data_IF_150812045026
#
_entry.id   IF_150812045026
#
_cell.length_a   1.000
_cell.length_b   1.000
_cell.length_c   1.000
_cell.angle_alpha   90.00
_cell.angle_beta   90.00
_cell.angle_gamma   90.00
#
_symmetry.space_group_name_H-M   'P 1'
#
loop_
_entity.id
_entity.type
_entity.pdbx_description
1 polymer ?
#
# COMPACT_ATOMS: atom_id res chain seq x y z
N UNK A 1 -9.20 -18.75 -0.51
CA UNK A 1 -9.26 -17.94 -1.87
C UNK A 1 -8.65 -16.82 -1.64
N UNK A 2 -9.03 -15.73 -0.73
CA UNK A 2 -7.76 -14.57 -1.16
C UNK A 2 -6.38 -14.57 -1.23
N UNK A 3 -5.91 -15.51 0.02
CA UNK A 3 -4.74 -15.73 0.56
C UNK A 3 -3.91 -15.97 -0.71
N UNK A 4 -4.19 -17.04 -1.73
CA UNK A 4 -3.69 -17.59 -2.73
C UNK A 4 -3.71 -16.53 -3.93
N UNK A 5 -4.63 -15.78 -4.17
CA UNK A 5 -4.66 -14.43 -4.89
C UNK A 5 -3.85 -14.00 -4.81
N UNK A 6 -3.65 -13.32 -3.61
CA UNK A 6 -2.51 -12.29 -3.14
C UNK A 6 -0.83 -13.27 -3.40
N UNK A 7 -1.02 -14.04 -3.19
CA UNK A 7 0.61 -14.60 -3.20
C UNK A 7 0.93 -15.08 -4.76
N UNK A 8 0.18 -15.40 -5.29
CA UNK A 8 -0.31 -15.40 -6.74
C UNK A 8 0.15 -13.93 -7.70
N UNK A 9 -0.17 -13.03 -6.97
CA UNK A 9 -0.07 -11.70 -7.60
C UNK A 9 1.34 -10.96 -7.22
N UNK A 10 1.77 -11.11 -5.91
CA UNK A 10 2.76 -11.08 -5.51
C UNK A 10 4.10 -11.57 -5.98
N UNK A 11 3.74 -12.76 -6.62
CA UNK A 11 5.11 -13.80 -7.16
C UNK A 11 5.29 -13.17 -9.17
N UNK A 12 4.05 -13.01 -9.48
CA UNK A 12 3.87 -12.31 -10.45
C UNK A 12 4.76 -11.02 -11.04
N UNK A 13 3.92 -10.06 -9.69
CA UNK A 13 4.81 -8.84 -9.27
C UNK A 13 6.28 -8.71 -9.40
N UNK A 14 6.88 -10.13 -8.50
CA UNK A 14 8.37 -10.42 -8.45
C UNK A 14 9.34 -10.93 -9.71
N UNK A 15 8.17 -11.55 -10.22
CA UNK A 15 8.85 -11.89 -11.65
C UNK A 15 9.04 -10.88 -12.81
N UNK A 16 8.41 -10.09 -13.13
CA UNK A 16 8.10 -9.07 -13.62
C UNK A 16 8.72 -7.81 -13.49
N UNK A 17 9.15 -7.30 -12.04
CA UNK A 17 10.08 -6.08 -11.47
C UNK A 17 11.29 -7.01 -10.95
N UNK A 18 11.34 -8.17 -11.10
CA UNK A 18 12.94 -8.68 -11.25
C UNK A 18 13.65 -8.32 -12.07
N UNK A 19 12.96 -8.94 -13.19
CA UNK A 19 13.86 -8.55 -14.38
C UNK A 19 13.69 -7.21 -14.58
N UNK A 20 13.23 -6.05 -14.91
CA UNK A 20 12.71 -4.59 -14.94
C UNK A 20 13.58 -3.49 -14.09
N UNK A 21 13.59 -4.01 -12.93
CA UNK A 21 14.38 -3.11 -11.66
C UNK A 21 15.11 -3.76 -10.34
N UNK A 22 15.68 -3.07 -10.01
CA UNK A 22 17.00 -3.23 -9.50
C UNK A 22 16.23 -2.80 -8.12
N UNK A 23 15.69 -3.74 -7.22
CA UNK A 23 15.33 -3.34 -5.79
C UNK A 23 16.21 -3.17 -4.74
N UNK A 24 16.81 -2.32 -4.24
CA UNK A 24 17.47 -2.23 -2.78
C UNK A 24 16.73 -1.92 -1.94
N UNK A 25 16.92 -2.66 -0.30
CA UNK A 25 16.09 -2.41 0.43
C UNK A 25 17.16 -2.53 1.62
N UNK A 26 16.96 -1.43 2.75
CA UNK A 26 17.72 -0.83 3.92
C UNK A 26 16.74 -0.94 4.75
N UNK A 27 17.14 -1.51 6.03
CA UNK A 27 16.49 -1.47 7.36
C UNK A 27 15.18 -2.35 7.08
N UNK A 28 15.13 -3.31 6.86
CA UNK A 28 14.34 -4.24 6.26
C UNK A 28 13.85 -5.29 7.62
N UNK A 29 14.75 -5.03 8.66
CA UNK A 29 14.09 -5.42 10.14
C UNK A 29 13.14 -4.86 10.56
N UNK A 30 13.30 -3.71 10.24
CA UNK A 30 12.16 -2.35 10.80
C UNK A 30 10.58 -3.12 10.20
N UNK A 31 10.89 -3.54 8.98
CA UNK A 31 8.82 -4.21 8.54
C UNK A 31 8.95 -5.81 9.06
N UNK A 32 9.74 -6.48 9.93
CA UNK A 32 9.34 -7.37 10.96
C UNK A 32 8.66 -7.74 12.08
N UNK A 33 8.02 -6.05 12.56
CA UNK A 33 7.29 -6.39 13.70
C UNK A 33 5.85 -7.40 13.74
N UNK A 34 5.61 -7.94 14.75
CA UNK A 34 4.88 -8.80 14.79
C UNK A 34 3.34 -7.67 14.89
N UNK A 35 3.40 -6.46 15.63
CA UNK A 35 2.42 -5.50 15.73
C UNK A 35 2.15 -5.15 14.39
N UNK A 36 1.15 -4.37 14.34
CA UNK A 36 0.59 -3.25 13.01
C UNK A 36 1.19 -1.84 13.27
N UNK A 37 1.77 -1.44 12.01
CA UNK A 37 2.64 -0.31 11.97
C UNK A 37 1.87 0.30 10.82
N UNK A 38 2.31 1.69 10.72
CA UNK A 38 1.80 2.54 9.65
C UNK A 38 3.56 2.69 8.91
N UNK A 39 2.96 2.47 7.31
CA UNK A 39 3.90 2.92 6.32
C UNK A 39 3.59 3.99 5.56
N UNK A 40 4.34 4.60 5.67
CA UNK A 40 4.69 6.13 4.57
C UNK A 40 5.19 6.21 3.92
N UNK A 41 5.12 6.90 2.89
CA UNK A 41 5.72 6.50 1.75
C UNK A 41 5.35 7.95 0.67
N UNK A 42 6.57 8.65 -0.20
CA UNK A 42 6.74 9.13 -1.15
C UNK A 42 5.55 8.31 -2.18
N UNK A 43 5.12 9.37 -2.97
CA UNK A 43 4.91 8.78 -4.03
C UNK A 43 5.19 9.13 -5.24
N UNK A 44 5.73 8.45 -6.31
CA UNK A 44 6.26 9.04 -7.27
C UNK A 44 5.68 8.15 -8.44
N UNK A 45 5.63 7.40 -8.63
CA UNK A 45 4.69 6.03 -9.57
C UNK A 45 3.31 5.62 -8.90
N UNK A 46 2.76 5.24 -9.80
CA UNK A 46 1.29 4.13 -10.10
C UNK A 46 2.01 2.67 -9.08
N UNK A 47 3.41 2.53 -9.64
CA UNK A 47 3.70 1.15 -9.02
C UNK A 47 4.52 1.06 -7.64
N UNK A 48 4.50 2.28 -7.17
CA UNK A 48 5.28 2.24 -5.97
C UNK A 48 4.52 1.39 -4.60
N UNK A 49 2.85 0.41 -4.66
CA UNK A 49 2.30 0.32 -3.77
C UNK A 49 3.19 -1.10 -3.72
N UNK A 50 2.84 -1.84 -5.27
CA UNK A 50 3.42 -2.83 -5.73
C UNK A 50 4.83 -3.11 -5.40
N UNK A 51 5.83 -2.25 -5.71
CA UNK A 51 7.04 -2.09 -5.55
C UNK A 51 7.65 -2.69 -3.91
N UNK A 52 6.82 -1.80 -2.98
CA UNK A 52 6.95 -1.50 -1.44
C UNK A 52 6.39 -2.58 -1.32
N UNK A 53 5.43 -3.21 -1.73
CA UNK A 53 4.52 -4.66 -0.99
C UNK A 53 5.77 -5.78 -1.08
N UNK A 54 6.55 -5.84 -1.93
CA UNK A 54 7.44 -6.85 -2.74
C UNK A 54 8.23 -7.03 -0.82
N UNK A 55 8.95 -6.23 -0.68
CA UNK A 55 9.86 -7.06 0.40
C UNK A 55 9.51 -7.10 2.11
N UNK A 56 8.36 -6.52 2.00
CA UNK A 56 7.70 -6.58 3.22
C UNK A 56 7.09 -8.25 3.19
N UNK A 57 7.12 -8.91 4.27
CA UNK A 57 6.76 -10.23 4.28
C UNK A 57 4.75 -10.22 4.54
N UNK A 58 4.36 -9.05 5.07
CA UNK A 58 3.28 -9.41 5.29
C UNK A 58 2.35 -8.12 4.64
N UNK A 59 0.77 -8.25 4.36
CA UNK A 59 0.13 -7.87 3.55
C UNK A 59 -0.09 -6.41 3.53
N UNK A 60 0.58 -5.51 3.45
CA UNK A 60 0.05 -4.09 3.22
C UNK A 60 -1.68 -3.91 3.30
N UNK A 61 -2.21 -2.84 3.73
CA UNK A 61 -3.85 -2.72 3.58
C UNK A 61 -3.25 -0.89 3.05
N UNK A 62 -3.36 -1.06 1.95
CA UNK A 62 -2.90 0.29 0.89
C UNK A 62 -4.28 1.38 1.36
N UNK A 63 -3.67 2.46 1.69
CA UNK A 63 -5.33 3.54 1.86
C UNK A 63 -5.27 4.20 0.20
N UNK A 64 -6.58 3.98 -0.43
CA UNK A 64 -6.51 4.37 -2.04
C UNK A 64 -7.48 5.28 -1.97
N UNK A 65 -7.64 5.96 -3.50
CA UNK A 65 -9.02 6.52 -3.87
C UNK A 65 -9.99 5.88 -3.62
N UNK A 66 -11.20 6.70 -3.06
CA UNK A 66 -12.37 5.71 -3.47
C UNK A 66 -13.23 5.41 -4.33
N UNK A 67 -13.09 6.42 -5.59
CA UNK A 67 -13.49 6.61 -6.84
C UNK A 67 -13.18 5.04 -7.59
N UNK A 68 -11.95 4.58 -7.17
CA UNK A 68 -11.34 3.20 -7.52
C UNK A 68 -12.63 2.06 -7.28
N UNK A 69 -12.94 2.11 -5.73
CA UNK A 69 -13.77 1.01 -5.22
C UNK A 69 -15.28 1.54 -6.19
N UNK A 70 -15.85 2.19 -6.53
CA UNK A 70 -16.90 2.48 -7.45
C UNK A 70 -16.58 1.18 -8.63
N UNK A 71 -15.88 1.16 -8.87
CA UNK A 71 -15.60 0.64 -10.35
C UNK A 71 -15.56 -0.74 -9.91
N UNK A 72 -16.38 -1.63 -10.48
CA UNK A 72 -17.10 -3.23 -9.69
C UNK A 72 -15.45 -3.94 -10.09
N UNK A 73 -14.82 -4.01 -11.22
CA UNK A 73 -13.67 -5.23 -10.95
C UNK A 73 -12.39 -4.71 -10.23
N UNK A 74 -12.40 -3.46 -10.52
CA UNK A 74 -10.83 -2.87 -9.63
C UNK A 74 -11.65 -2.77 -8.23
N UNK A 75 -12.70 -2.43 -7.69
CA UNK A 75 -13.12 -2.38 -6.50
C UNK A 75 -13.17 -3.46 -5.68
N UNK A 76 -14.13 -4.64 -6.63
CA UNK A 76 -13.96 -6.06 -5.94
C UNK A 76 -11.82 -6.65 -6.19
N UNK A 77 -11.15 -6.13 -6.86
CA UNK A 77 -9.32 -6.71 -6.60
C UNK A 77 -8.64 -5.73 -5.72
N UNK A 78 -9.07 -4.12 -5.52
CA UNK A 78 -8.71 -3.60 -4.34
C UNK A 78 -9.46 -3.94 -3.25
N UNK A 79 -10.76 -4.91 -2.65
CA UNK A 79 -10.89 -4.98 -1.71
C UNK A 79 -10.59 -6.64 -1.42
N UNK A 80 -9.82 -7.43 -2.34
CA UNK A 80 -9.61 -8.35 -2.15
C UNK A 80 -7.92 -8.68 -1.56
N UNK A 81 -7.48 -7.42 -2.19
CA UNK A 81 -6.07 -6.74 -1.93
C UNK A 81 -6.00 -5.78 -0.92
N UNK A 82 -6.93 -6.17 0.07
CA UNK A 82 -7.18 -5.25 1.48
C UNK A 82 -6.90 -3.64 1.71
N UNK A 83 -6.93 -3.45 0.38
CA UNK A 83 -7.58 -1.58 0.35
C UNK A 83 -8.08 -1.23 0.61
N UNK A 84 -8.28 0.25 1.24
CA UNK A 84 -9.27 0.44 1.88
C UNK A 84 -9.59 2.04 1.23
N UNK A 85 -10.86 2.78 0.91
CA UNK A 85 -11.15 4.40 0.13
C UNK A 85 -10.87 5.34 1.33
N UNK A 86 -10.14 6.03 0.51
CA UNK A 86 -9.91 7.57 0.97
C UNK A 86 -10.19 8.49 0.32
N UNK A 87 -10.99 9.52 0.58
CA UNK A 87 -11.61 10.94 0.29
C UNK A 87 -10.22 11.69 -0.34
N UNK A 88 -10.28 12.34 -1.09
CA UNK A 88 -9.21 12.84 -1.50
C UNK A 88 -9.08 14.46 -0.93
N UNK A 89 -10.35 15.06 -0.52
CA UNK A 89 -10.65 16.27 -0.74
C UNK A 89 -11.12 16.72 0.69
N UNK A 90 -11.34 15.40 1.99
CA UNK A 90 -11.73 15.68 3.22
C UNK A 90 -10.81 14.67 3.72
N UNK A 91 -10.47 15.23 4.76
CA UNK A 91 -9.49 14.31 6.13
C UNK A 91 -11.43 14.09 6.46
N UNK A 92 -11.30 12.27 6.22
CA UNK A 92 -12.77 11.78 6.28
C UNK A 92 -12.24 11.07 7.88
N UNK A 93 -12.73 11.44 8.86
CA UNK A 93 -12.58 10.68 10.12
C UNK A 93 -13.42 8.91 10.08
N UNK A 94 -13.75 8.77 9.26
CA UNK A 94 -14.14 7.66 8.89
C UNK A 94 -13.03 6.60 8.37
N UNK A 95 -12.58 7.31 7.51
CA UNK A 95 -10.98 7.04 7.08
C UNK A 95 -9.97 6.64 7.77
N UNK A 96 -9.50 7.69 8.74
CA UNK A 96 -8.47 8.02 9.69
C UNK A 96 -9.22 6.63 10.91
N UNK A 97 -10.14 6.59 11.39
CA UNK A 97 -11.41 5.22 12.12
C UNK A 97 -10.79 3.98 11.66
N UNK A 98 -10.80 3.34 10.43
CA UNK A 98 -10.81 2.89 9.53
C UNK A 98 -9.13 2.29 9.54
N UNK A 99 -8.12 3.12 9.05
CA UNK A 99 -6.56 2.95 9.80
C UNK A 99 -6.32 2.86 10.67
N UNK A 100 -7.05 3.25 11.67
CA UNK A 100 -6.46 3.15 13.33
C UNK A 100 -7.16 1.77 13.73
N UNK A 101 -8.17 1.37 13.30
CA UNK A 101 -8.66 0.07 13.39
C UNK A 101 -8.01 -1.33 12.70
N UNK A 102 -7.45 -1.43 11.35
CA UNK A 102 -6.38 -1.72 11.32
C UNK A 102 -5.14 -2.11 12.20
N UNK A 103 -4.43 -0.95 11.98
CA UNK A 103 -3.40 -1.18 13.22
C UNK A 103 -3.48 -1.80 14.12
N UNK A 104 -4.77 -1.28 14.89
CA UNK A 104 -4.66 -2.03 16.55
C UNK A 104 -5.15 -3.50 15.88
N UNK A 105 -6.04 -4.37 15.06
CA UNK A 105 -5.71 -5.41 14.85
C UNK A 105 -4.64 -6.08 14.27
N UNK A 106 -3.43 -5.13 14.51
CA UNK A 106 -2.06 -5.89 14.21
C UNK A 106 -2.24 -5.77 12.75
N UNK A 107 -2.70 -5.14 11.67
CA UNK A 107 -2.49 -4.79 9.99
C UNK A 107 -1.52 -3.71 9.90
N UNK A 108 -0.33 -4.16 8.83
CA UNK A 108 -0.07 -2.92 8.09
C UNK A 108 -0.56 -2.06 7.30
N UNK A 109 -0.65 -0.79 7.69
CA UNK A 109 -1.32 0.48 7.13
C UNK A 109 -0.57 1.33 5.84
N UNK A 110 -0.68 0.69 4.77
CA UNK A 110 0.12 1.61 3.61
C UNK A 110 -0.47 3.20 3.66
N UNK A 111 0.18 4.07 3.48
CA UNK A 111 -0.49 5.71 2.83
C UNK A 111 0.76 6.41 2.15
N UNK A 112 0.28 6.98 1.29
CA UNK A 112 1.37 8.19 0.64
C UNK A 112 0.64 9.71 0.66
N UNK A 113 1.41 10.26 1.78
CA UNK A 113 1.00 11.40 2.35
C UNK A 113 0.52 12.65 1.61
N UNK A 114 1.09 12.53 0.07
CA UNK A 114 1.01 13.43 -0.89
C UNK A 114 -0.18 13.20 -1.14
N UNK A 115 -1.45 12.48 -1.09
CA UNK A 115 -2.67 12.05 -1.86
C UNK A 115 -2.90 11.98 -3.68
N UNK A 116 -1.45 12.06 -3.66
CA UNK A 116 -1.07 11.53 -5.52
C UNK A 116 0.16 11.36 -5.70
N UNK A 117 0.56 11.18 -7.08
CA UNK A 117 2.00 11.23 -7.39
C UNK A 117 2.51 12.23 -7.77
N UNK A 118 3.88 12.49 -7.26
CA UNK A 118 4.42 14.04 -7.44
C UNK A 118 6.13 13.83 -7.71
N UNK A 119 6.42 14.56 -8.37
CA UNK A 119 8.21 14.15 -8.40
C UNK A 119 8.54 14.21 -7.03
N UNK A 120 10.10 13.44 -6.82
CA UNK A 120 10.49 13.63 -5.88
C UNK A 120 11.03 15.25 -5.18
N UNK A 121 11.32 16.11 -6.07
CA UNK A 121 11.74 16.96 -5.32
C UNK A 121 10.33 18.44 -4.91
N UNK A 122 9.64 18.02 -5.07
CA UNK A 122 8.05 18.21 -4.34
C UNK A 122 7.21 16.94 -3.40
N UNK A 123 7.87 15.74 -2.84
CA UNK A 123 7.55 15.28 -1.82
C UNK A 123 7.48 15.41 -0.71
N UNK A 124 6.73 15.43 0.45
CA UNK A 124 6.79 15.50 1.42
C UNK A 124 7.80 14.45 2.39
N UNK A 125 7.71 12.90 1.90
CA UNK A 125 8.83 12.09 2.39
C UNK A 125 9.81 12.07 1.44
N UNK A 126 10.80 13.10 1.90
CA UNK A 126 12.23 13.06 1.31
C UNK A 126 12.94 12.23 2.06
N UNK A 127 13.59 11.13 1.07
CA UNK A 127 14.26 9.85 1.55
C UNK A 127 16.02 10.36 1.52
#
# INVERSE_FOLDING_TARGET
MKTAMYHAGKLLVRFVFGCVARIHVIGRENARCADGFLLASNHISHFDPFLISLPVRRKIDWMTMAEFFRLPALGFFLRSIGAFPAERDRADLKTIRAAINRLRTGRIVGLFPEGGIRDGARSSCRV
#
